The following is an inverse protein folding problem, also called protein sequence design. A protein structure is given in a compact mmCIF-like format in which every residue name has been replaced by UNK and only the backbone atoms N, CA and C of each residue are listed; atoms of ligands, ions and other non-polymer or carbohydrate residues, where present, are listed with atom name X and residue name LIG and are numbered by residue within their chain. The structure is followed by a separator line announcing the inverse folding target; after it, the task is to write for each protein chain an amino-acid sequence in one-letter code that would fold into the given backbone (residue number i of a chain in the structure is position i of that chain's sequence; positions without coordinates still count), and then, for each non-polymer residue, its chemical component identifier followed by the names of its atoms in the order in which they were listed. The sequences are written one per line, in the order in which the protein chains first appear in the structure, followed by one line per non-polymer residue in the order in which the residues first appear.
data_IF_736076165616
#
_entry.id   IF_736076165616
#
_cell.length_a   1.000
_cell.length_b   1.000
_cell.length_c   1.000
_cell.angle_alpha   90.00
_cell.angle_beta   90.00
_cell.angle_gamma   90.00
#
_symmetry.space_group_name_H-M   'P 1'
#
loop_
_entity.id
_entity.type
_entity.pdbx_description
1 polymer ?
#
# COMPACT_ATOMS: atom_id res chain seq x y z
N UNK A 1 63.93 37.62 22.80
CA UNK A 1 63.42 36.29 23.74
C UNK A 1 61.94 36.47 23.03
N UNK A 2 61.60 35.25 22.41
CA UNK A 2 60.42 34.36 22.46
C UNK A 2 59.40 35.52 22.14
N UNK A 3 58.77 35.36 20.53
CA UNK A 3 57.36 35.37 20.67
C UNK A 3 56.28 34.41 21.58
N UNK A 4 54.99 35.51 21.48
CA UNK A 4 53.32 34.82 21.77
C UNK A 4 52.97 35.45 20.37
N UNK A 5 52.21 34.09 19.75
CA UNK A 5 51.01 35.08 18.49
C UNK A 5 50.20 34.32 19.20
N UNK A 6 48.94 35.50 19.22
CA UNK A 6 47.70 35.12 19.74
C UNK A 6 46.80 35.09 18.39
N UNK A 7 47.26 33.35 18.27
CA UNK A 7 46.25 32.75 17.35
C UNK A 7 44.66 32.60 17.62
N UNK A 8 43.80 33.69 16.88
CA UNK A 8 42.18 33.44 17.09
C UNK A 8 42.52 32.20 16.45
N UNK A 9 41.76 31.26 17.08
CA UNK A 9 41.30 29.81 16.61
C UNK A 9 39.93 30.81 16.30
N UNK A 10 39.24 30.91 15.01
CA UNK A 10 37.73 30.65 14.70
C UNK A 10 38.11 29.04 14.70
N UNK A 11 37.26 28.83 15.37
CA UNK A 11 36.81 27.07 15.10
C UNK A 11 35.05 27.38 13.84
N UNK A 12 35.23 26.97 12.73
CA UNK A 12 33.90 26.86 11.87
C UNK A 12 33.24 26.06 12.62
N UNK A 13 32.09 26.37 13.28
CA UNK A 13 30.82 25.40 13.48
C UNK A 13 30.31 24.48 12.62
N UNK A 14 30.94 23.50 12.19
CA UNK A 14 30.11 22.58 10.75
C UNK A 14 28.66 22.25 11.73
N UNK A 15 27.54 23.19 11.09
CA UNK A 15 26.47 22.17 11.56
C UNK A 15 26.27 21.34 10.50
N UNK A 16 26.46 20.77 10.31
CA UNK A 16 25.94 19.40 9.73
C UNK A 16 24.40 19.86 9.39
N UNK A 17 24.82 19.77 7.76
CA UNK A 17 23.64 19.77 6.91
C UNK A 17 22.72 18.16 7.04
N UNK A 18 22.92 17.28 8.01
CA UNK A 18 22.00 15.95 8.10
C UNK A 18 20.58 15.96 7.62
N UNK A 19 19.73 16.64 8.29
CA UNK A 19 18.11 17.03 8.41
C UNK A 19 18.09 16.96 6.22
N UNK A 20 19.02 17.33 5.01
CA UNK A 20 18.65 16.68 4.07
C UNK A 20 18.92 15.70 3.17
N UNK A 21 19.65 14.73 4.33
CA UNK A 21 20.01 13.40 3.26
C UNK A 21 19.15 12.34 4.08
N UNK A 22 18.75 12.37 5.17
CA UNK A 22 17.83 12.05 6.08
C UNK A 22 16.50 11.99 5.63
N UNK A 23 16.14 12.97 5.14
CA UNK A 23 14.55 13.13 4.44
C UNK A 23 14.38 12.49 2.85
N UNK A 24 15.32 12.49 2.32
CA UNK A 24 15.51 11.98 0.72
C UNK A 24 15.42 10.50 0.96
N UNK A 25 16.08 9.65 2.06
CA UNK A 25 15.82 8.35 2.43
C UNK A 25 14.49 7.97 2.74
N UNK A 26 13.89 9.06 3.72
CA UNK A 26 12.44 8.47 4.14
C UNK A 26 11.54 8.99 3.05
N UNK A 27 11.68 10.13 2.26
CA UNK A 27 10.55 10.46 0.82
C UNK A 27 10.68 8.94 -0.17
N UNK A 28 11.93 8.63 -0.65
CA UNK A 28 11.89 7.40 -0.86
C UNK A 28 11.25 5.85 -0.78
N UNK A 29 11.56 5.57 0.40
CA UNK A 29 10.93 4.87 1.46
C UNK A 29 9.29 5.21 1.23
N UNK A 30 9.11 6.52 1.55
CA UNK A 30 7.19 6.40 1.56
C UNK A 30 6.95 6.33 -0.05
N UNK A 31 7.49 6.70 -0.38
CA UNK A 31 6.76 6.65 -2.25
C UNK A 31 7.31 4.70 -2.86
N UNK A 32 8.22 3.94 -2.28
CA UNK A 32 7.95 2.37 -2.39
C UNK A 32 6.76 1.63 -1.70
N UNK A 33 6.63 2.41 -0.58
CA UNK A 33 5.06 1.62 -0.12
C UNK A 33 4.03 2.44 -0.50
N UNK A 34 3.67 3.44 -0.51
CA UNK A 34 2.81 4.05 -1.49
C UNK A 34 2.55 3.15 -2.85
N UNK A 35 3.91 3.47 -3.63
CA UNK A 35 3.82 2.29 -5.43
C UNK A 35 3.36 0.74 -4.84
N UNK A 36 3.13 0.34 -3.57
CA UNK A 36 2.84 -1.10 -3.57
C UNK A 36 1.58 -0.85 -2.93
N UNK A 37 0.88 -0.05 -2.44
CA UNK A 37 -0.25 -0.03 -2.26
C UNK A 37 -1.22 0.64 -3.47
N UNK A 38 -0.86 1.26 -4.39
CA UNK A 38 -1.06 1.53 -5.74
C UNK A 38 -1.13 0.58 -6.80
N UNK A 39 -0.23 -0.28 -6.91
CA UNK A 39 -0.19 -1.69 -7.61
C UNK A 39 -1.31 -2.58 -7.15
N UNK A 40 -1.46 -2.77 -6.05
CA UNK A 40 -2.42 -3.65 -5.52
C UNK A 40 -4.25 -2.85 -5.95
N UNK A 41 -4.02 -1.43 -5.96
CA UNK A 41 -5.20 -0.78 -6.64
C UNK A 41 -5.41 -1.15 -7.70
N UNK A 42 -4.60 -0.67 -8.56
CA UNK A 42 -4.57 -1.11 -9.78
C UNK A 42 -4.69 -2.31 -10.28
N UNK A 43 -4.55 -3.60 -9.85
CA UNK A 43 -4.43 -4.76 -10.18
C UNK A 43 -6.33 -5.17 -9.50
N UNK A 44 -6.43 -4.66 -8.61
CA UNK A 44 -7.76 -5.54 -8.48
C UNK A 44 -8.91 -4.15 -9.39
N UNK A 45 -8.58 -3.17 -9.65
CA UNK A 45 -9.33 -2.28 -10.63
C UNK A 45 -9.14 -2.97 -12.05
N UNK A 46 -8.24 -3.89 -12.35
CA UNK A 46 -7.88 -4.16 -13.87
C UNK A 46 -8.82 -5.50 -13.76
N UNK A 47 -8.45 -6.20 -12.30
CA UNK A 47 -9.54 -7.45 -12.37
C UNK A 47 -11.27 -7.00 -12.84
N UNK A 48 -11.50 -6.16 -11.66
CA UNK A 48 -13.34 -5.52 -12.11
C UNK A 48 -13.22 -5.24 -13.54
N UNK A 49 -12.36 -4.66 -14.15
CA UNK A 49 -13.14 -4.11 -15.77
C UNK A 49 -13.00 -5.60 -16.53
N UNK A 50 -12.20 -6.65 -16.31
CA UNK A 50 -12.18 -8.13 -16.98
C UNK A 50 -13.54 -8.70 -15.98
N UNK A 51 -14.13 -8.94 -14.92
CA UNK A 51 -15.63 -8.92 -15.14
C UNK A 51 -16.52 -8.49 -15.97
N UNK A 52 -16.55 -6.91 -15.73
CA UNK A 52 -17.30 -6.13 -15.94
C UNK A 52 -17.41 -6.54 -17.71
N UNK A 53 -16.41 -7.01 -18.27
CA UNK A 53 -16.24 -7.34 -19.86
C UNK A 53 -17.11 -8.77 -20.11
N UNK A 54 -16.66 -9.48 -18.88
CA UNK A 54 -16.71 -11.12 -19.11
C UNK A 54 -18.45 -11.17 -19.54
N UNK A 55 -19.26 -10.49 -18.82
CA UNK A 55 -20.55 -10.78 -19.17
C UNK A 55 -21.08 -9.77 -20.31
N UNK A 56 -20.50 -9.76 -21.74
CA UNK A 56 -20.54 -8.97 -22.81
C UNK A 56 -20.35 -10.54 -23.67
N UNK A 57 -19.53 -11.76 -23.61
CA UNK A 57 -19.14 -12.60 -24.27
C UNK A 57 -19.04 -13.87 -23.95
N UNK A 58 -18.43 -15.24 -24.41
CA UNK A 58 -17.99 -16.28 -23.93
C UNK A 58 -16.73 -16.14 -23.98
N UNK A 59 -16.22 -15.28 -24.71
CA UNK A 59 -14.35 -15.64 -24.81
C UNK A 59 -13.47 -14.59 -24.28
N UNK A 60 -14.23 -13.48 -23.46
CA UNK A 60 -14.19 -12.66 -22.53
C UNK A 60 -14.42 -13.37 -21.36
N UNK A 61 -15.30 -14.10 -20.90
CA UNK A 61 -15.59 -14.72 -20.06
C UNK A 61 -14.34 -15.89 -19.56
N UNK A 62 -14.17 -16.42 -20.49
CA UNK A 62 -12.66 -17.53 -20.39
C UNK A 62 -11.41 -16.70 -19.60
N UNK A 63 -11.72 -15.59 -19.68
CA UNK A 63 -10.26 -14.28 -19.44
C UNK A 63 -10.46 -14.18 -17.39
N UNK A 64 -11.94 -14.48 -17.03
CA UNK A 64 -11.71 -13.76 -15.69
C UNK A 64 -10.82 -14.64 -14.77
N UNK A 65 -10.72 -16.15 -14.80
CA UNK A 65 -9.59 -17.55 -13.95
C UNK A 65 -8.77 -16.79 -13.97
N UNK A 66 -7.88 -16.61 -15.18
CA UNK A 66 -6.75 -16.44 -15.40
C UNK A 66 -6.15 -14.96 -15.04
N UNK A 67 -7.52 -13.94 -15.03
CA UNK A 67 -7.51 -12.89 -14.52
C UNK A 67 -7.26 -12.34 -12.79
N UNK A 68 -7.95 -13.27 -12.34
CA UNK A 68 -7.93 -13.77 -10.92
C UNK A 68 -6.63 -13.99 -10.08
N UNK A 69 -6.24 -15.66 -10.78
CA UNK A 69 -4.88 -15.87 -10.49
C UNK A 69 -4.07 -14.67 -10.36
N UNK A 70 -3.72 -14.20 -11.83
CA UNK A 70 -2.94 -12.86 -11.64
C UNK A 70 -3.30 -11.89 -10.68
N UNK A 71 -4.23 -11.62 -10.18
CA UNK A 71 -4.68 -10.65 -8.97
C UNK A 71 -3.99 -10.97 -8.09
N UNK A 72 -4.52 -12.79 -7.58
CA UNK A 72 -3.63 -13.14 -6.24
C UNK A 72 -2.07 -13.59 -5.82
N UNK A 73 -1.85 -13.14 -7.35
CA UNK A 73 -0.36 -13.06 -7.27
C UNK A 73 0.30 -11.86 -7.03
N UNK A 74 -0.53 -11.24 -7.53
CA UNK A 74 0.33 -9.73 -7.55
C UNK A 74 -0.13 -9.02 -6.25
N UNK A 75 -1.20 -9.22 -5.26
CA UNK A 75 -1.17 -8.95 -4.40
C UNK A 75 -0.18 -9.66 -3.38
N UNK A 76 -0.27 -10.61 -3.82
CA UNK A 76 1.06 -11.28 -2.87
C UNK A 76 2.23 -10.77 -3.02
N UNK A 77 2.95 -10.64 -4.01
CA UNK A 77 4.17 -10.39 -4.38
C UNK A 77 4.36 -8.75 -3.69
N UNK A 78 3.27 -7.57 -3.44
CA UNK A 78 3.63 -6.61 -3.36
C UNK A 78 3.80 -6.99 -1.13
N UNK A 79 2.60 -7.56 -1.62
CA UNK A 79 2.69 -7.74 0.37
C UNK A 79 4.07 -8.55 0.80
N UNK A 80 4.79 -9.65 -0.08
CA UNK A 80 5.91 -10.38 0.50
C UNK A 80 6.97 -9.11 0.16
N UNK A 81 6.81 -8.03 -1.07
CA UNK A 81 7.94 -6.98 -1.29
C UNK A 81 7.60 -5.83 -0.07
N UNK A 82 6.61 -5.85 0.88
CA UNK A 82 6.37 -5.00 2.04
C UNK A 82 7.20 -5.38 3.39
N UNK A 83 6.94 -6.45 3.46
CA UNK A 83 7.23 -7.85 4.58
C UNK A 83 8.94 -7.58 4.38
N UNK A 84 9.79 -7.63 2.99
CA UNK A 84 11.03 -7.96 2.76
C UNK A 84 11.70 -6.60 3.26
N UNK A 85 11.18 -5.33 3.38
CA UNK A 85 11.24 -3.60 3.72
C UNK A 85 12.17 -3.88 5.16
N UNK A 86 13.10 -3.08 4.62
CA UNK A 86 13.89 -2.78 6.13
C UNK A 86 13.52 -1.79 7.09
N UNK A 87 13.36 -2.12 8.44
CA UNK A 87 13.20 -1.04 8.93
C UNK A 87 13.78 0.35 8.75
N UNK A 88 13.13 1.75 8.34
CA UNK A 88 14.13 2.66 8.58
C UNK A 88 14.77 3.50 10.28
N UNK A 89 15.75 3.25 10.34
CA UNK A 89 16.39 4.00 12.13
C UNK A 89 15.90 3.42 12.65
N UNK A 90 15.56 2.16 12.89
CA UNK A 90 14.83 1.01 13.31
C UNK A 90 12.94 0.99 13.95
N UNK A 91 12.40 2.38 13.04
CA UNK A 91 11.43 2.51 13.10
C UNK A 91 10.52 1.48 12.09
N UNK A 92 9.68 0.68 12.28
CA UNK A 92 9.02 -0.25 11.42
C UNK A 92 7.73 0.15 11.74
N UNK A 93 7.28 0.89 12.31
CA UNK A 93 5.49 1.15 12.18
C UNK A 93 5.11 1.56 11.17
N UNK A 94 5.35 2.52 10.44
CA UNK A 94 4.60 2.32 9.20
C UNK A 94 4.59 1.17 8.07
N UNK A 95 5.72 0.65 7.93
CA UNK A 95 5.77 -1.00 7.32
C UNK A 95 4.88 -1.80 8.07
N UNK A 96 4.72 -1.85 9.39
CA UNK A 96 3.63 -2.54 10.15
C UNK A 96 2.10 -2.19 9.51
N UNK A 97 1.81 -0.72 9.54
CA UNK A 97 0.73 -0.56 9.26
C UNK A 97 0.35 -0.84 7.73
N UNK A 98 1.42 -0.49 7.06
CA UNK A 98 1.38 -0.94 5.55
C UNK A 98 0.94 -2.48 5.38
N UNK A 99 1.90 -3.39 5.97
CA UNK A 99 1.55 -5.10 5.95
C UNK A 99 0.20 -5.46 6.50
N UNK A 100 -0.27 -4.84 7.63
CA UNK A 100 -1.67 -5.22 7.63
C UNK A 100 -2.59 -4.79 6.77
N UNK A 101 -2.72 -3.77 6.17
CA UNK A 101 -3.38 -3.38 5.06
C UNK A 101 -3.56 -4.40 4.16
N UNK A 102 -2.30 -4.45 3.63
CA UNK A 102 -1.64 -5.62 2.58
C UNK A 102 -2.29 -6.70 2.63
N UNK A 103 -2.47 -7.20 3.91
CA UNK A 103 -3.10 -8.53 4.39
C UNK A 103 -4.23 -8.40 4.43
N UNK A 104 -5.04 -7.43 4.46
CA UNK A 104 -6.59 -7.18 4.24
C UNK A 104 -7.07 -7.67 2.75
N UNK A 105 -5.87 -6.81 2.24
CA UNK A 105 -6.32 -6.75 0.52
C UNK A 105 -5.68 -8.73 0.42
N UNK A 106 -5.17 -9.01 0.34
CA UNK A 106 -4.89 -10.29 0.46
C UNK A 106 -6.02 -11.42 0.87
N UNK A 107 -6.51 -11.31 1.75
CA UNK A 107 -7.80 -12.05 2.17
C UNK A 107 -8.85 -12.03 1.66
N UNK A 108 -9.05 -10.51 1.44
CA UNK A 108 -10.20 -10.14 0.45
C UNK A 108 -10.21 -11.08 -0.86
N UNK A 109 -9.09 -10.75 -1.45
CA UNK A 109 -8.72 -11.75 -2.87
C UNK A 109 -8.77 -12.86 -2.57
N UNK A 110 -8.45 -13.71 -1.32
CA UNK A 110 -8.28 -15.40 -1.56
C UNK A 110 -9.47 -15.33 -0.60
N UNK A 111 -10.20 -14.94 -0.05
CA UNK A 111 -11.68 -15.83 0.30
C UNK A 111 -12.57 -14.94 0.34
N UNK A 112 -12.87 -13.73 -0.25
CA UNK A 112 -14.05 -13.41 -0.54
C UNK A 112 -14.22 -13.06 -2.47
N UNK A 113 -13.16 -12.82 -2.74
CA UNK A 113 -13.46 -12.86 -4.21
C UNK A 113 -13.00 -14.75 -4.70
N UNK A 114 -12.56 -15.41 -3.79
CA UNK A 114 -12.84 -16.69 -4.51
C UNK A 114 -14.08 -17.27 -4.35
N UNK A 115 -14.75 -16.89 -3.31
CA UNK A 115 -16.54 -17.15 -3.13
C UNK A 115 -17.38 -16.39 -4.32
N UNK A 116 -17.08 -15.05 -4.32
CA UNK A 116 -18.03 -14.02 -5.45
C UNK A 116 -17.86 -14.56 -6.91
N UNK A 117 -16.49 -14.43 -7.46
CA UNK A 117 -15.98 -14.69 -8.55
C UNK A 117 -16.99 -15.80 -9.54
N UNK A 118 -17.43 -17.25 -9.29
CA UNK A 118 -17.85 -17.89 -9.58
C UNK A 118 -19.59 -17.25 -9.63
N UNK A 119 -20.03 -16.99 -8.59
CA UNK A 119 -21.36 -16.40 -8.43
C UNK A 119 -21.57 -15.14 -9.77
N UNK A 120 -20.54 -14.63 -9.89
CA UNK A 120 -21.23 -13.57 -10.53
C UNK A 120 -20.74 -13.94 -12.34
N UNK A 121 -20.03 -15.18 -12.58
CA UNK A 121 -19.72 -15.36 -13.88
C UNK A 121 -21.34 -16.39 -14.05
N UNK A 122 -21.87 -16.28 -13.26
CA UNK A 122 -23.05 -17.09 -13.77
C UNK A 122 -24.02 -16.68 -14.75
N UNK A 123 -24.83 -17.14 -15.78
CA UNK A 123 -25.62 -16.60 -16.22
C UNK A 123 -27.04 -16.48 -15.58
N UNK A 124 -27.30 -16.15 -14.41
CA UNK A 124 -28.41 -16.11 -13.72
C UNK A 124 -28.10 -16.30 -12.20
N UNK A 125 -28.57 -15.94 -11.13
CA UNK A 125 -28.15 -15.35 -9.68
C UNK A 125 -29.56 -15.63 -9.42
N UNK A 126 -29.52 -16.51 -8.20
CA UNK A 126 -30.59 -16.60 -7.22
C UNK A 126 -30.46 -15.02 -6.11
N UNK A 127 -31.79 -14.91 -5.60
CA UNK A 127 -31.90 -13.57 -4.67
C UNK A 127 -30.58 -13.56 -3.42
N UNK A 128 -30.60 -15.03 -3.08
CA UNK A 128 -29.62 -15.38 -2.25
C UNK A 128 -28.43 -15.28 -2.24
N UNK A 129 -27.84 -15.68 -3.55
CA UNK A 129 -26.57 -14.93 -3.96
C UNK A 129 -26.66 -13.98 -4.56
N UNK A 130 -26.99 -13.13 -4.71
CA UNK A 130 -27.17 -11.55 -4.88
C UNK A 130 -27.31 -10.61 -3.40
N UNK A 131 -27.82 -11.15 -2.49
CA UNK A 131 -27.75 -10.89 -1.24
C UNK A 131 -26.37 -11.24 -0.60
N UNK A 132 -25.48 -12.41 -0.69
CA UNK A 132 -24.77 -12.80 -0.68
C UNK A 132 -23.77 -11.93 -1.33
N UNK A 133 -23.49 -11.32 -2.36
CA UNK A 133 -22.47 -10.44 -3.35
C UNK A 133 -22.60 -8.97 -2.58
N UNK A 134 -23.45 -8.68 -2.26
CA UNK A 134 -24.13 -7.12 -1.24
C UNK A 134 -23.44 -7.44 -0.03
N UNK A 135 -24.18 -8.41 0.38
CA UNK A 135 -23.45 -7.96 1.95
C UNK A 135 -22.00 -8.75 2.33
N UNK A 136 -21.44 -9.12 1.20
CA UNK A 136 -20.00 -9.22 0.98
C UNK A 136 -19.10 -8.19 0.64
N UNK A 137 -19.94 -7.59 -0.41
CA UNK A 137 -19.29 -6.45 -0.32
C UNK A 137 -19.26 -5.19 0.44
N UNK A 138 -20.64 -4.86 1.14
CA UNK A 138 -20.57 -3.87 2.03
C UNK A 138 -19.90 -4.16 3.17
N UNK A 139 -19.72 -5.58 3.89
CA UNK A 139 -18.70 -6.06 5.00
C UNK A 139 -16.86 -5.63 4.75
N UNK A 140 -16.93 -5.96 3.21
CA UNK A 140 -15.38 -5.45 2.74
C UNK A 140 -15.18 -4.15 3.08
N UNK A 141 -15.90 -2.79 2.55
CA UNK A 141 -16.06 -1.72 2.38
C UNK A 141 -15.71 -1.33 4.01
N UNK A 142 -17.05 -1.73 5.15
CA UNK A 142 -16.83 -0.92 6.23
C UNK A 142 -15.61 -1.57 7.26
N UNK A 143 -15.05 -2.86 6.83
CA UNK A 143 -13.98 -3.61 7.52
C UNK A 143 -12.41 -3.39 7.23
N UNK A 144 -12.26 -2.60 5.45
CA UNK A 144 -11.30 -1.86 4.86
C UNK A 144 -10.43 -0.56 5.85
N UNK A 145 -12.04 0.47 6.29
CA UNK A 145 -11.49 1.92 6.91
C UNK A 145 -10.73 1.40 8.07
N UNK A 146 -10.53 0.49 8.80
CA UNK A 146 -9.82 0.45 10.06
C UNK A 146 -8.04 0.32 9.56
N UNK A 147 -8.15 -0.49 8.92
CA UNK A 147 -6.40 -0.94 8.65
C UNK A 147 -6.08 0.41 7.73
N UNK A 148 -6.89 0.99 6.66
CA UNK A 148 -6.82 2.24 6.13
C UNK A 148 -6.75 3.35 6.81
N UNK A 149 -7.11 3.22 8.02
CA UNK A 149 -7.08 4.73 8.61
C UNK A 149 -5.95 4.22 9.44
N UNK A 150 -5.40 3.18 10.01
CA UNK A 150 -4.24 2.91 10.84
C UNK A 150 -2.96 3.08 10.05
N UNK A 151 -2.71 2.78 8.68
CA UNK A 151 -1.97 3.05 7.71
C UNK A 151 -2.09 4.42 6.85
N UNK A 152 -2.58 5.31 7.09
CA UNK A 152 -2.93 6.88 6.64
C UNK A 152 -2.15 7.48 8.20
N UNK A 153 -2.76 7.06 9.55
CA UNK A 153 -1.89 7.75 10.46
C UNK A 153 -0.58 7.42 10.58
N UNK A 154 0.06 6.46 10.21
CA UNK A 154 1.28 5.80 10.58
C UNK A 154 1.90 6.58 9.63
N UNK A 155 1.38 6.73 8.16
CA UNK A 155 2.48 7.45 6.96
C UNK A 155 2.70 8.94 7.63
N UNK A 156 1.34 9.72 7.81
CA UNK A 156 1.33 10.77 8.36
C UNK A 156 2.61 11.33 9.51
N UNK A 157 2.46 10.26 10.52
CA UNK A 157 3.36 10.39 11.61
C UNK A 157 4.85 10.13 11.14
N UNK A 158 5.29 8.82 10.14
CA UNK A 158 6.30 8.64 9.63
C UNK A 158 6.97 9.97 9.11
N UNK A 159 6.22 10.23 8.39
CA UNK A 159 5.99 11.73 7.40
C UNK A 159 6.54 12.93 8.32
N UNK A 160 5.60 13.55 9.24
CA UNK A 160 6.32 14.51 10.41
C UNK A 160 7.56 13.99 10.96
N UNK A 161 7.71 12.76 11.33
CA UNK A 161 9.09 12.34 12.08
C UNK A 161 10.21 12.79 11.09
N UNK A 162 10.26 12.52 9.52
CA UNK A 162 11.26 13.02 8.67
C UNK A 162 11.12 14.48 7.79
N UNK A 163 10.15 15.11 8.54
CA UNK A 163 10.37 16.42 8.14
C UNK A 163 9.70 16.68 6.85
N UNK A 164 9.00 15.31 6.02
CA UNK A 164 8.26 15.49 4.78
C UNK A 164 6.91 15.92 4.35
N UNK A 165 6.21 16.07 5.83
CA UNK A 165 4.60 15.95 5.87
C UNK A 165 3.75 16.53 5.13
N UNK A 166 4.29 18.12 4.63
CA UNK A 166 3.57 18.72 3.63
C UNK A 166 3.86 18.16 2.50
N UNK A 167 4.66 17.17 1.69
CA UNK A 167 4.31 16.23 0.72
C UNK A 167 2.76 15.14 0.76
N UNK A 168 2.77 15.11 1.44
CA UNK A 168 1.43 13.91 1.78
C UNK A 168 0.58 14.54 2.00
N UNK A 169 0.14 15.31 2.24
CA UNK A 169 -0.97 16.51 2.82
C UNK A 169 -1.99 17.05 1.57
N UNK A 170 -0.85 16.97 0.37
CA UNK A 170 -1.79 17.47 -1.30
C UNK A 170 -2.22 16.09 -2.06
N UNK A 171 -2.45 14.72 -1.18
CA UNK A 171 -2.45 13.39 -2.25
C UNK A 171 -3.97 13.13 -1.43
#
# INVERSE_FOLDING_TARGET
MKKFIWLWWVLPLLTFSQCKFTSNKAIRYNNKVIRYQKNINNEISSFFKVLEKSASSSADSAKVVPAYDALVKKVNNQLDSTRQLKPLEKDSTFKAAAVELFEFYQKIVQEDYARLVPLVMQKTVTQEEQNLIKSTMDRIKNEENKPYQKFKKAQLAFAKKFGFDKQISAQ
#
